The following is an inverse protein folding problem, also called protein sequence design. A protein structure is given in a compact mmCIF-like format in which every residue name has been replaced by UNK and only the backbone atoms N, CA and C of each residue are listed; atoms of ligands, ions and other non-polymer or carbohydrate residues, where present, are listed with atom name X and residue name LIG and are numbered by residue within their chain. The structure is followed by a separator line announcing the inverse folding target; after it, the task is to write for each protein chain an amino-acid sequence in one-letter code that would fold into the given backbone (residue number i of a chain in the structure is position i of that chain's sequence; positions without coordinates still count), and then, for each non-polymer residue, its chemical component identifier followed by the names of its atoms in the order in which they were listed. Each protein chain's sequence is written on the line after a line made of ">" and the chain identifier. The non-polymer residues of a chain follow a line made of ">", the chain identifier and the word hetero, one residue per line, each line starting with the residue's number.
data_IF_594932234596
#
_entry.id   IF_594932234596
#
_cell.length_a   1.000
_cell.length_b   1.000
_cell.length_c   1.000
_cell.angle_alpha   90.00
_cell.angle_beta   90.00
_cell.angle_gamma   90.00
#
_symmetry.space_group_name_H-M   'P 1'
#
loop_
_entity.id
_entity.type
_entity.pdbx_description
1 polymer ?
#
# COMPACT_ATOMS: atom_id res chain seq x y z
N UNK A 1 8.60 -44.28 -58.55
CA UNK A 1 7.76 -44.53 -58.09
C UNK A 1 7.48 -43.78 -56.57
N UNK A 2 7.09 -42.25 -56.41
CA UNK A 2 5.81 -42.36 -55.47
C UNK A 2 6.23 -42.44 -54.13
N UNK A 3 6.33 -41.50 -53.55
CA UNK A 3 5.74 -40.13 -53.44
C UNK A 3 4.26 -39.82 -52.42
N UNK A 4 4.24 -38.86 -52.07
CA UNK A 4 2.97 -38.30 -50.66
C UNK A 4 3.31 -38.38 -49.65
N UNK A 5 3.89 -37.17 -48.64
CA UNK A 5 2.84 -36.09 -48.50
C UNK A 5 2.07 -36.66 -47.40
N UNK A 6 1.52 -35.29 -45.96
CA UNK A 6 1.87 -34.12 -45.43
C UNK A 6 2.13 -33.99 -44.69
N UNK A 7 3.32 -33.22 -43.70
CA UNK A 7 2.87 -31.51 -44.05
C UNK A 7 1.81 -31.20 -43.33
N UNK A 8 2.01 -29.66 -43.16
CA UNK A 8 1.16 -28.57 -41.96
C UNK A 8 1.03 -28.66 -40.50
N UNK A 9 0.88 -27.48 -40.02
CA UNK A 9 2.06 -25.86 -39.85
C UNK A 9 1.82 -25.35 -38.53
N UNK A 10 3.09 -24.58 -38.29
CA UNK A 10 2.90 -23.80 -37.24
C UNK A 10 2.73 -23.74 -35.73
N UNK A 11 3.42 -23.21 -34.74
CA UNK A 11 3.98 -21.72 -34.62
C UNK A 11 4.93 -21.31 -33.80
N UNK A 12 5.76 -20.37 -34.47
CA UNK A 12 6.90 -19.68 -32.87
C UNK A 12 6.17 -18.73 -32.07
N UNK A 13 5.85 -19.27 -31.03
CA UNK A 13 6.05 -17.50 -30.00
C UNK A 13 7.26 -17.88 -29.37
N UNK A 14 8.03 -17.12 -28.75
CA UNK A 14 9.11 -16.89 -27.88
C UNK A 14 8.57 -16.03 -26.36
N UNK A 15 8.30 -17.38 -25.18
CA UNK A 15 8.47 -17.09 -24.24
C UNK A 15 9.10 -16.04 -23.59
N UNK A 16 9.04 -15.18 -23.50
CA UNK A 16 10.21 -13.92 -23.07
C UNK A 16 10.02 -14.64 -21.64
N UNK A 17 11.66 -14.28 -21.28
CA UNK A 17 12.32 -14.65 -20.41
C UNK A 17 12.27 -13.37 -19.18
N UNK A 18 10.97 -13.39 -18.32
CA UNK A 18 10.78 -12.07 -17.53
C UNK A 18 11.37 -11.99 -16.50
N UNK A 19 12.20 -11.37 -16.13
CA UNK A 19 13.70 -11.35 -14.83
C UNK A 19 13.00 -11.32 -13.72
N UNK A 20 12.92 -12.23 -12.88
CA UNK A 20 12.47 -11.84 -11.71
C UNK A 20 13.27 -11.01 -10.98
N UNK A 21 13.92 -9.62 -10.96
CA UNK A 21 14.35 -9.42 -10.11
C UNK A 21 13.28 -8.46 -8.78
N UNK A 22 13.00 -9.63 -8.09
CA UNK A 22 12.26 -9.45 -7.06
C UNK A 22 13.05 -8.70 -6.00
N UNK A 23 12.21 -7.11 -6.23
CA UNK A 23 12.67 -6.41 -5.21
C UNK A 23 12.32 -6.30 -3.85
N UNK A 24 12.48 -7.48 -2.49
CA UNK A 24 12.32 -7.71 -1.51
C UNK A 24 12.60 -6.52 -0.72
N UNK A 25 11.92 -5.59 -0.74
CA UNK A 25 11.79 -4.60 0.10
C UNK A 25 11.61 -5.66 1.81
N UNK A 26 12.31 -5.63 2.69
CA UNK A 26 11.22 -6.11 4.15
C UNK A 26 10.61 -5.72 4.13
N UNK A 27 9.34 -6.80 4.67
CA UNK A 27 7.96 -6.70 4.81
C UNK A 27 7.68 -6.81 6.38
N UNK A 28 7.50 -5.80 7.25
CA UNK A 28 7.47 -5.75 9.13
C UNK A 28 6.29 -6.51 8.90
N UNK A 29 6.54 -7.25 10.26
CA UNK A 29 4.89 -7.69 10.82
C UNK A 29 5.02 -7.35 12.25
N UNK A 30 3.95 -6.97 12.28
CA UNK A 30 3.60 -6.44 13.89
C UNK A 30 2.49 -7.49 14.37
N UNK A 31 3.01 -7.80 15.41
CA UNK A 31 1.60 -9.13 16.81
C UNK A 31 1.77 -8.56 17.88
N UNK A 32 1.28 -8.98 18.81
CA UNK A 32 1.20 -9.03 19.82
C UNK A 32 1.32 -7.33 20.77
N UNK A 33 1.61 -7.60 21.67
CA UNK A 33 2.16 -5.94 22.56
C UNK A 33 2.45 -5.24 21.48
N UNK A 34 3.53 -5.21 20.50
CA UNK A 34 3.73 -4.36 19.76
C UNK A 34 3.50 -4.19 18.33
N UNK A 35 2.37 -4.15 18.20
CA UNK A 35 0.96 -4.42 17.51
C UNK A 35 0.19 -2.95 18.13
N UNK A 36 0.17 -3.62 19.60
CA UNK A 36 -1.10 -3.08 20.32
C UNK A 36 -0.49 -1.67 21.08
N UNK A 37 0.62 -1.88 20.90
CA UNK A 37 1.59 -0.10 21.21
C UNK A 37 1.53 0.18 19.96
N UNK A 38 1.52 0.40 18.82
CA UNK A 38 1.45 0.61 17.72
C UNK A 38 0.39 1.27 17.17
N UNK A 39 -0.94 0.56 17.41
CA UNK A 39 -2.12 0.99 17.23
C UNK A 39 -2.49 1.62 18.19
N UNK A 40 -2.08 1.68 19.26
CA UNK A 40 -2.45 2.99 20.11
C UNK A 40 -1.97 4.16 20.07
N UNK A 41 -0.74 4.41 19.54
CA UNK A 41 0.09 5.11 19.43
C UNK A 41 -0.62 6.07 18.05
N UNK A 42 -1.02 5.25 16.88
CA UNK A 42 -1.47 5.90 15.73
C UNK A 42 -2.85 6.19 15.98
N UNK A 43 -3.73 5.59 17.07
CA UNK A 43 -5.16 6.06 17.30
C UNK A 43 -5.28 7.46 17.88
N UNK A 44 -3.71 7.55 19.20
CA UNK A 44 -3.57 9.14 19.84
C UNK A 44 -3.04 9.67 18.77
N UNK A 45 -2.55 9.83 17.81
CA UNK A 45 -2.04 11.04 16.90
C UNK A 45 -3.34 11.13 16.39
N UNK A 46 -4.20 10.18 15.25
CA UNK A 46 -5.03 10.49 14.92
C UNK A 46 -6.00 11.25 15.77
N UNK A 47 -6.26 11.39 16.91
CA UNK A 47 -6.96 12.48 17.79
C UNK A 47 -6.46 13.46 18.06
N UNK A 48 -4.81 13.73 18.03
CA UNK A 48 -4.26 14.34 18.27
C UNK A 48 -4.35 15.87 16.95
N UNK A 49 -4.18 15.50 15.57
CA UNK A 49 -4.40 15.22 14.26
C UNK A 49 -5.67 16.30 14.25
N UNK A 50 -6.94 15.50 14.76
CA UNK A 50 -7.90 15.79 14.39
C UNK A 50 -8.07 17.12 15.33
N UNK A 51 -7.99 17.10 16.78
CA UNK A 51 -8.00 18.47 17.66
C UNK A 51 -7.47 19.80 16.81
N UNK A 52 -6.51 19.62 15.63
CA UNK A 52 -6.04 20.36 15.12
C UNK A 52 -6.66 21.01 14.14
N UNK A 53 -7.55 20.24 13.15
CA UNK A 53 -8.40 20.63 12.11
C UNK A 53 -9.89 19.98 12.58
N UNK A 54 -10.44 20.93 13.24
CA UNK A 54 -11.75 20.84 13.79
C UNK A 54 -12.53 21.23 12.89
N UNK A 55 -12.50 21.46 11.17
CA UNK A 55 -12.63 22.25 10.51
C UNK A 55 -14.15 21.07 9.36
N UNK A 56 -13.31 20.00 9.69
CA UNK A 56 -13.75 19.09 8.30
C UNK A 56 -14.60 18.00 9.08
N UNK A 57 -16.12 17.52 8.79
CA UNK A 57 -16.51 16.12 9.05
C UNK A 57 -15.40 15.35 9.14
N UNK A 58 -15.34 14.32 10.38
CA UNK A 58 -14.53 13.17 10.60
C UNK A 58 -14.36 12.42 9.35
N UNK A 59 -15.88 11.95 8.84
CA UNK A 59 -14.97 11.22 7.54
C UNK A 59 -14.89 11.65 6.44
N UNK A 60 -14.61 12.77 6.15
CA UNK A 60 -13.90 13.65 4.94
C UNK A 60 -12.46 13.76 5.28
N UNK A 61 -12.36 14.01 6.91
CA UNK A 61 -10.69 14.21 7.16
C UNK A 61 -10.52 12.89 7.18
N UNK A 62 -10.63 11.48 7.86
CA UNK A 62 -10.24 10.18 7.70
C UNK A 62 -9.97 9.69 6.16
N UNK A 63 -11.17 10.33 4.95
CA UNK A 63 -10.61 10.05 3.60
C UNK A 63 -9.40 11.28 3.13
N UNK A 64 -9.26 11.80 3.61
CA UNK A 64 -8.29 12.96 3.06
C UNK A 64 -6.57 12.53 3.71
N UNK A 65 -6.91 11.84 5.07
CA UNK A 65 -5.52 11.14 5.60
C UNK A 65 -5.26 9.51 4.71
N UNK A 66 -5.84 8.64 4.71
CA UNK A 66 -5.98 7.53 4.63
C UNK A 66 -6.97 7.22 3.18
N UNK A 67 -6.21 6.09 2.42
CA UNK A 67 -6.93 5.40 1.68
C UNK A 67 -7.10 3.77 2.00
N UNK A 68 -8.69 3.39 1.73
CA UNK A 68 -9.03 2.19 2.75
C UNK A 68 -9.68 1.83 2.13
N UNK A 69 -9.34 0.05 1.88
CA UNK A 69 -9.86 -0.98 1.27
C UNK A 69 -8.90 -0.94 -0.33
N UNK A 70 -8.55 -2.15 -0.40
CA UNK A 70 -7.66 -2.65 -1.54
C UNK A 70 -7.86 -2.05 -2.61
N UNK A 71 -9.27 -1.44 -3.34
CA UNK A 71 -9.33 -0.74 -4.69
C UNK A 71 -8.69 0.79 -4.53
N UNK A 72 -8.87 1.59 -2.98
CA UNK A 72 -8.75 2.65 -2.95
C UNK A 72 -6.77 3.01 -2.72
N UNK A 73 -6.32 1.83 -2.58
CA UNK A 73 -5.14 2.04 -2.44
C UNK A 73 -3.77 1.32 -3.43
N UNK A 74 -4.44 0.25 -4.14
CA UNK A 74 -4.26 0.17 -5.69
C UNK A 74 -4.64 1.55 -6.95
N UNK A 75 -5.27 1.94 -6.78
CA UNK A 75 -6.00 3.11 -6.97
C UNK A 75 -4.80 4.44 -7.34
N UNK A 76 -4.40 4.65 -5.88
CA UNK A 76 -3.17 5.06 -5.37
C UNK A 76 -2.07 5.35 -6.11
N UNK A 77 -1.86 3.75 -5.57
CA UNK A 77 -0.62 3.32 -5.80
C UNK A 77 -0.42 2.80 -7.80
N UNK A 78 -1.24 2.80 -8.69
CA UNK A 78 -1.56 3.11 -10.00
C UNK A 78 -1.22 4.23 -10.26
N UNK A 79 -1.62 5.81 -9.64
CA UNK A 79 -1.85 6.75 -9.85
C UNK A 79 -0.80 7.76 -9.51
N UNK A 80 -0.17 7.11 -8.88
CA UNK A 80 1.35 7.62 -8.51
C UNK A 80 2.26 8.07 -9.58
N UNK A 81 2.66 9.00 -10.12
CA UNK A 81 4.07 9.27 -10.77
C UNK A 81 5.02 8.57 -10.48
N UNK A 82 5.47 7.93 -11.63
CA UNK A 82 6.94 7.19 -10.72
C UNK A 82 8.07 7.68 -10.46
N UNK A 83 8.78 7.09 -9.43
CA UNK A 83 9.67 7.79 -9.22
C UNK A 83 10.82 8.34 -9.24
N UNK A 84 11.05 9.31 -9.62
CA UNK A 84 11.80 10.32 -10.52
C UNK A 84 13.45 10.30 -10.47
N UNK A 85 14.32 9.22 -11.53
CA UNK A 85 15.36 9.01 -11.56
C UNK A 85 16.05 10.54 -11.42
N UNK A 86 15.59 11.67 -11.87
CA UNK A 86 16.21 12.76 -11.81
C UNK A 86 15.32 13.52 -11.70
N UNK A 87 15.82 15.32 -11.37
CA UNK A 87 14.66 16.24 -11.18
C UNK A 87 14.38 16.99 -12.72
N UNK A 88 13.52 17.53 -12.72
CA UNK A 88 12.82 18.97 -13.22
C UNK A 88 11.84 17.98 -14.24
N UNK A 89 11.08 18.20 -13.69
CA UNK A 89 9.75 18.89 -15.07
C UNK A 89 8.68 19.04 -13.82
N UNK A 90 8.47 20.42 -13.49
CA UNK A 90 7.59 21.01 -12.55
C UNK A 90 6.16 21.49 -13.39
N UNK A 91 5.81 20.98 -14.43
CA UNK A 91 4.47 21.18 -15.12
C UNK A 91 3.43 20.26 -15.11
N UNK A 92 3.40 19.31 -14.25
CA UNK A 92 2.30 18.88 -14.34
C UNK A 92 1.41 19.11 -12.23
N UNK A 93 1.90 20.23 -12.07
CA UNK A 93 1.09 20.75 -11.22
C UNK A 93 -0.16 21.52 -11.11
N UNK A 94 -1.26 20.69 -11.10
CA UNK A 94 -2.45 20.54 -10.81
C UNK A 94 -4.01 19.17 -11.21
N UNK A 95 -3.00 17.72 -11.50
CA UNK A 95 -3.64 16.79 -10.90
C UNK A 95 -3.50 16.28 -9.29
N UNK A 96 -4.51 15.65 -8.53
CA UNK A 96 -4.20 15.63 -7.27
C UNK A 96 -3.23 14.33 -7.05
N UNK A 97 -1.62 14.75 -7.34
CA UNK A 97 -0.68 13.46 -7.01
C UNK A 97 -0.66 13.31 -5.26
N UNK A 98 -1.52 12.53 -4.95
CA UNK A 98 -1.78 11.69 -3.68
C UNK A 98 -0.59 10.69 -3.66
N UNK A 99 0.66 10.70 -2.74
CA UNK A 99 1.38 9.50 -2.63
C UNK A 99 1.02 8.49 -1.20
N UNK A 100 1.08 7.47 -1.84
CA UNK A 100 0.93 7.13 -0.33
C UNK A 100 2.49 6.89 0.89
N UNK A 101 2.88 7.30 1.65
CA UNK A 101 3.66 6.84 2.72
C UNK A 101 4.47 5.61 3.32
N UNK A 102 3.12 4.88 3.49
CA UNK A 102 3.04 3.58 4.16
C UNK A 102 1.79 2.89 3.95
N UNK A 103 2.10 1.17 4.05
CA UNK A 103 0.48 0.40 3.14
C UNK A 103 0.57 -0.31 4.83
N UNK A 104 -0.67 0.12 5.38
CA UNK A 104 -0.43 -1.98 6.31
C UNK A 104 -1.82 -2.82 5.62
N UNK A 105 -1.34 -3.78 5.80
CA UNK A 105 -2.40 -4.91 5.48
C UNK A 105 -2.68 -5.67 6.31
N UNK A 106 -3.76 -6.41 6.74
CA UNK A 106 -3.93 -7.15 7.27
C UNK A 106 -3.78 -8.51 7.08
N UNK A 107 -3.31 -9.27 7.76
CA UNK A 107 -2.63 -10.99 7.59
C UNK A 107 -3.65 -11.83 7.59
N UNK A 108 -5.33 -12.01 8.08
CA UNK A 108 -6.24 -12.59 7.92
C UNK A 108 -6.97 -12.09 6.75
N UNK A 109 -6.50 -11.16 5.92
CA UNK A 109 -6.98 -11.44 4.66
C UNK A 109 -7.10 -12.68 3.56
N UNK A 110 -8.45 -13.22 3.55
CA UNK A 110 -7.85 -13.96 1.87
C UNK A 110 -9.34 -13.82 0.60
N UNK A 111 -8.93 -13.83 -0.46
CA UNK A 111 -7.57 -14.86 -0.89
C UNK A 111 -6.64 -13.86 -0.95
N UNK A 112 -5.45 -14.74 -0.33
CA UNK A 112 -3.42 -14.27 -0.36
C UNK A 112 -3.38 -13.72 -1.87
N UNK A 113 -3.75 -14.07 -2.93
CA UNK A 113 -3.46 -13.14 -4.22
C UNK A 113 -3.79 -11.98 -4.53
N UNK A 114 -4.84 -11.46 -3.59
CA UNK A 114 -5.35 -9.85 -2.97
C UNK A 114 -3.88 -9.12 -3.03
N UNK A 115 -3.76 -9.75 -1.56
CA UNK A 115 -1.85 -8.77 -0.93
C UNK A 115 -1.09 -8.58 -1.90
N UNK A 116 -0.84 -10.10 -2.26
CA UNK A 116 0.40 -10.13 -3.50
C UNK A 116 0.40 -8.77 -4.29
N UNK A 117 -0.52 -8.79 -5.14
CA UNK A 117 -0.79 -7.85 -5.81
C UNK A 117 -0.70 -6.57 -5.78
N UNK A 118 -1.23 -5.95 -4.34
CA UNK A 118 -0.20 -4.83 -3.67
C UNK A 118 0.86 -4.73 -3.41
N UNK A 119 1.17 -5.73 -2.62
CA UNK A 119 3.00 -5.78 -2.14
C UNK A 119 3.91 -5.61 -3.60
N UNK A 120 2.96 -5.82 -4.25
CA UNK A 120 3.84 -6.11 -6.32
C UNK A 120 4.04 -4.18 -6.45
N UNK A 121 2.94 -3.82 -6.67
CA UNK A 121 2.71 -2.40 -7.02
C UNK A 121 3.10 -1.29 -6.04
N UNK A 122 3.00 -1.63 -4.73
CA UNK A 122 3.62 -0.91 -3.89
C UNK A 122 5.43 -0.66 -3.92
N UNK A 123 6.23 -1.98 -4.04
CA UNK A 123 7.37 -2.49 -4.42
C UNK A 123 7.87 -1.33 -5.42
N UNK A 124 7.26 -1.69 -6.87
CA UNK A 124 7.47 -0.73 -7.85
C UNK A 124 7.45 0.55 -7.46
N UNK A 125 6.54 1.33 -6.34
CA UNK A 125 6.43 2.50 -5.98
C UNK A 125 7.42 2.81 -5.19
N UNK A 126 8.18 1.91 -4.52
CA UNK A 126 9.37 1.82 -3.25
C UNK A 126 7.88 2.48 -1.54
N UNK A 127 6.76 1.78 -1.88
CA UNK A 127 6.23 2.21 -0.64
C UNK A 127 5.95 0.91 0.46
N UNK A 128 6.64 1.33 0.83
CA UNK A 128 6.79 0.34 2.42
C UNK A 128 5.50 -0.43 2.39
N UNK A 129 5.25 -1.45 3.38
CA UNK A 129 4.63 -2.34 3.53
C UNK A 129 4.36 -3.29 4.54
N UNK A 130 3.55 -2.92 5.52
CA UNK A 130 3.43 -3.46 6.85
C UNK A 130 1.97 -4.60 6.83
N UNK A 131 2.47 -5.67 7.67
CA UNK A 131 1.54 -6.77 7.88
C UNK A 131 1.02 -6.70 9.34
N UNK A 132 -0.01 -6.38 9.56
CA UNK A 132 -0.62 -6.22 10.83
C UNK A 132 -1.35 -7.81 11.14
N UNK A 133 -0.88 -8.63 11.78
CA UNK A 133 -0.88 -9.84 12.79
C UNK A 133 -1.54 -10.19 14.18
N UNK A 134 -2.66 -9.91 14.32
CA UNK A 134 -3.45 -10.17 15.66
C UNK A 134 -4.33 -11.27 15.47
N UNK A 135 -4.37 -12.67 15.42
CA UNK A 135 -5.24 -14.16 16.34
C UNK A 135 -6.28 -13.67 15.34
N UNK A 136 -6.26 -13.64 13.77
CA UNK A 136 -7.48 -13.71 12.75
C UNK A 136 -8.20 -12.44 12.66
N UNK A 137 -7.89 -11.41 13.40
CA UNK A 137 -8.74 -10.06 13.81
C UNK A 137 -8.37 -8.88 13.20
N UNK A 138 -6.95 -9.00 12.66
CA UNK A 138 -5.83 -7.72 12.80
C UNK A 138 -6.96 -6.79 11.42
N UNK A 139 -7.82 -7.55 11.00
CA UNK A 139 -8.53 -6.71 9.88
C UNK A 139 -9.94 -5.66 10.66
N UNK A 140 -10.27 -6.66 11.59
CA UNK A 140 -10.78 -5.63 12.76
C UNK A 140 -10.10 -4.25 13.21
N UNK A 141 -8.96 -4.72 13.77
CA UNK A 141 -7.99 -3.99 14.50
C UNK A 141 -7.28 -2.70 13.62
N UNK A 142 -7.46 -3.04 12.23
CA UNK A 142 -7.30 -1.99 11.37
C UNK A 142 -8.69 -1.64 11.41
N UNK A 143 -9.76 -1.42 11.27
CA UNK A 143 -10.83 -1.20 10.83
C UNK A 143 -11.31 0.24 11.88
N UNK A 144 -10.62 -0.57 13.37
CA UNK A 144 -10.85 0.58 14.64
C UNK A 144 -10.02 1.62 14.47
N UNK A 145 -8.98 1.94 13.27
CA UNK A 145 -8.01 2.78 13.41
C UNK A 145 -8.93 3.66 12.45
N UNK A 146 -9.54 3.71 11.36
CA UNK A 146 -10.91 4.33 10.69
C UNK A 146 -12.08 4.04 10.78
N UNK A 147 -12.34 4.01 12.00
CA UNK A 147 -13.80 3.88 12.54
C UNK A 147 -14.78 3.04 11.61
N UNK A 148 -13.87 1.91 11.27
CA UNK A 148 -15.34 1.21 10.62
C UNK A 148 -15.04 -0.55 11.25
N UNK A 149 -15.59 -1.07 10.97
CA UNK A 149 -16.35 -2.53 11.10
C UNK A 149 -14.81 -3.19 10.95
N UNK A 150 -14.32 -3.36 9.80
CA UNK A 150 -13.23 -3.89 9.07
C UNK A 150 -12.36 -2.88 8.58
N UNK A 151 -11.20 -3.33 7.87
CA UNK A 151 -10.02 -2.63 6.75
C UNK A 151 -9.50 -3.97 6.48
N UNK A 152 -9.17 -4.07 5.35
CA UNK A 152 -8.19 -5.18 4.88
C UNK A 152 -7.05 -4.44 4.47
N UNK A 153 -6.93 -3.09 4.10
CA UNK A 153 -5.18 -2.46 3.77
C UNK A 153 -5.90 -1.01 3.77
N UNK A 154 -4.98 -0.17 4.40
CA UNK A 154 -5.03 0.88 4.68
C UNK A 154 -3.66 1.48 4.20
N UNK A 155 -3.78 2.71 3.49
CA UNK A 155 -2.63 3.59 2.82
C UNK A 155 -2.77 4.82 3.71
N UNK A 156 -1.35 5.16 4.27
CA UNK A 156 -1.38 6.55 4.71
C UNK A 156 -0.81 7.35 3.88
N UNK A 157 -2.17 8.81 3.75
CA UNK A 157 -1.39 9.46 2.45
C UNK A 157 -0.67 10.43 3.05
N UNK A 158 0.97 10.78 2.10
CA UNK A 158 1.63 11.69 2.56
C UNK A 158 1.13 12.81 1.95
N UNK A 159 1.36 13.99 3.28
CA UNK A 159 0.76 15.26 3.35
C UNK A 159 1.85 16.12 3.72
N UNK A 160 2.87 15.34 4.35
CA UNK A 160 3.78 16.41 5.29
C UNK A 160 3.54 16.97 6.44
N UNK A 161 2.44 16.41 6.71
CA UNK A 161 2.29 16.68 8.29
C UNK A 161 2.28 15.90 9.42
N UNK A 162 2.20 16.49 11.09
CA UNK A 162 2.71 15.92 12.13
C UNK A 162 2.58 14.83 12.35
N UNK A 163 1.09 14.03 11.58
CA UNK A 163 0.97 12.66 11.65
C UNK A 163 1.82 11.81 10.57
N UNK A 164 2.56 12.28 9.61
CA UNK A 164 3.17 11.57 8.57
C UNK A 164 4.59 11.70 9.07
N UNK A 165 5.26 12.97 10.09
CA UNK A 165 6.53 12.67 10.71
C UNK A 165 6.37 11.78 11.68
N UNK A 166 5.19 11.48 12.85
CA UNK A 166 5.00 10.35 13.69
C UNK A 166 4.84 8.72 12.79
N UNK A 167 4.28 8.77 11.48
CA UNK A 167 4.29 7.77 10.89
C UNK A 167 5.94 7.49 10.53
N UNK A 168 6.68 8.77 9.64
CA UNK A 168 8.38 7.89 10.09
C UNK A 168 9.00 7.87 10.97
N UNK A 169 8.64 8.37 12.32
CA UNK A 169 9.84 8.20 13.38
C UNK A 169 9.24 6.75 13.86
N UNK A 170 7.72 6.10 13.92
CA UNK A 170 7.70 4.69 14.59
C UNK A 170 7.77 3.78 13.39
N UNK A 171 7.28 4.03 12.51
CA UNK A 171 7.05 2.63 11.14
C UNK A 171 8.64 2.88 10.05
N UNK A 172 8.88 3.82 9.52
CA UNK A 172 9.73 4.32 8.52
C UNK A 172 11.49 4.11 8.80
N UNK A 173 11.18 4.69 10.10
CA UNK A 173 13.00 3.55 10.76
C UNK A 173 13.68 2.54 10.73
N UNK A 174 12.10 1.61 10.36
CA UNK A 174 12.88 0.45 10.85
C UNK A 174 12.46 -0.26 8.88
N UNK A 175 12.94 0.64 7.89
CA UNK A 175 13.16 0.20 6.27
C UNK A 175 14.26 0.65 5.93
N UNK A 176 14.40 1.36 6.93
CA UNK A 176 16.25 2.25 6.20
C UNK A 176 17.24 1.32 6.84
#
# INVERSE_FOLDING_TARGET
>A
MAASTTIVTGEEEKKVSVSRHSFRQPTICYEGEILDRLLSAIKREIATARKSDISLPEKFWLKQQFSVGVNEVTRVLERMPPIPANERSSLSLKMHSTRLQVILIASDCHPRLLTKHVESLASSKKVPVVFVKDKKRGSLRLGELVKLKTAIAIGVKDKGNKFNQFISTEILHKFE
#
